data_IF_921489808859
#
_entry.id   IF_921489808859
#
_cell.length_a   1.000
_cell.length_b   1.000
_cell.length_c   1.000
_cell.angle_alpha   90.00
_cell.angle_beta   90.00
_cell.angle_gamma   90.00
#
_symmetry.space_group_name_H-M   'P 1'
#
loop_
_entity.id
_entity.type
_entity.pdbx_description
1 polymer ?
#
# COMPACT_ATOMS: atom_id res chain seq x y z
N UNK A 1 1.19 -2.90 21.41
CA UNK A 1 0.82 -2.23 20.54
C UNK A 1 1.50 -2.94 19.38
N UNK A 2 3.07 -2.83 19.46
CA UNK A 2 3.38 -3.71 17.87
C UNK A 2 3.43 -4.87 17.51
N UNK A 3 2.79 -5.61 18.58
CA UNK A 3 1.72 -6.96 17.71
C UNK A 3 1.00 -6.84 17.28
N UNK A 4 0.28 -6.16 17.62
CA UNK A 4 -0.99 -5.15 16.77
C UNK A 4 -1.03 -4.45 15.65
N UNK A 5 0.53 -3.69 15.39
CA UNK A 5 1.20 -3.61 13.96
C UNK A 5 0.98 -4.34 12.81
N UNK A 6 1.91 -5.61 13.72
CA UNK A 6 2.00 -6.75 12.84
C UNK A 6 0.80 -7.36 12.15
N UNK A 7 -0.12 -7.59 13.43
CA UNK A 7 -1.20 -8.11 12.80
C UNK A 7 -1.86 -7.07 11.58
N UNK A 8 -1.67 -6.02 11.64
CA UNK A 8 -2.56 -4.65 10.68
C UNK A 8 -1.86 -5.25 9.23
N UNK A 9 -0.36 -5.39 9.23
CA UNK A 9 0.63 -5.67 8.58
C UNK A 9 0.23 -6.85 7.53
N UNK A 10 -0.49 -7.69 8.36
CA UNK A 10 -1.02 -8.86 7.81
C UNK A 10 -2.02 -8.63 6.81
N UNK A 11 -2.56 -7.85 7.08
CA UNK A 11 -4.31 -7.52 6.81
C UNK A 11 -4.05 -6.71 5.02
N UNK A 12 -3.06 -6.02 4.74
CA UNK A 12 -2.36 -5.15 4.31
C UNK A 12 -2.78 -6.32 2.32
N UNK A 13 -3.68 -5.05 1.76
CA UNK A 13 -3.93 -5.81 0.45
C UNK A 13 -5.07 -6.62 0.12
N UNK A 14 -5.79 -6.47 1.43
CA UNK A 14 -6.96 -7.27 1.60
C UNK A 14 -8.24 -6.80 1.95
N UNK A 15 -7.65 -5.64 2.75
CA UNK A 15 -8.86 -4.90 3.31
C UNK A 15 -9.92 -3.35 2.68
N UNK A 16 -8.81 -3.26 1.76
CA UNK A 16 -9.52 -1.87 0.80
C UNK A 16 -11.18 -2.09 0.59
N UNK A 17 -11.80 -0.80 0.45
CA UNK A 17 -10.82 0.57 0.81
C UNK A 17 -10.89 0.15 2.42
N UNK A 18 -11.17 -0.24 3.31
CA UNK A 18 -11.45 -0.09 4.37
C UNK A 18 -9.62 -0.50 4.84
N UNK A 19 -9.08 0.75 6.01
CA UNK A 19 -7.98 0.34 6.40
C UNK A 19 -7.51 -0.63 6.83
N UNK A 20 -6.28 -1.11 7.15
CA UNK A 20 -5.89 -2.47 7.73
C UNK A 20 -5.31 -2.31 9.28
N UNK A 21 -6.20 -2.53 10.17
CA UNK A 21 -6.08 -2.57 11.66
C UNK A 21 -5.91 -3.99 12.14
N UNK A 22 -5.30 -3.62 12.96
CA UNK A 22 -4.65 -5.03 14.13
C UNK A 22 -5.70 -4.75 15.64
N UNK A 23 -5.93 -5.94 16.31
CA UNK A 23 -6.66 -5.17 17.65
C UNK A 23 -5.96 -7.09 18.43
N UNK A 24 -6.07 -6.42 19.70
CA UNK A 24 -5.44 -7.31 20.71
C UNK A 24 -6.18 -7.02 21.65
N UNK A 25 -6.64 -7.95 22.60
CA UNK A 25 -7.42 -8.02 24.31
C UNK A 25 -6.05 -8.43 25.42
N UNK A 26 -5.62 -7.98 25.88
CA UNK A 26 -4.80 -8.45 27.33
C UNK A 26 -5.04 -8.69 28.22
N UNK A 27 -4.90 -8.97 29.44
CA UNK A 27 -5.56 -8.91 30.65
C UNK A 27 -3.63 -8.34 31.29
N UNK A 28 -4.01 -7.47 31.91
CA UNK A 28 -3.35 -6.28 32.23
C UNK A 28 -2.63 -6.85 34.18
N UNK A 29 -3.57 -8.30 34.06
CA UNK A 29 -2.84 -8.32 35.40
C UNK A 29 -1.40 -9.74 35.24
N UNK A 30 -1.96 -10.24 34.46
CA UNK A 30 -1.02 -11.48 33.86
C UNK A 30 -0.29 -11.31 32.80
N UNK A 31 -1.01 -10.43 31.69
CA UNK A 31 0.18 -9.86 30.49
C UNK A 31 -0.50 -11.02 29.38
N UNK A 32 -1.73 -11.67 29.92
CA UNK A 32 -2.22 -12.73 28.60
C UNK A 32 -2.80 -12.32 27.70
N UNK A 33 -2.32 -12.53 26.19
CA UNK A 33 -3.13 -12.35 25.60
C UNK A 33 -4.77 -13.15 24.91
N UNK A 34 -5.93 -12.85 25.55
CA UNK A 34 -7.26 -13.20 25.34
C UNK A 34 -7.64 -13.34 24.29
N UNK A 35 -7.48 -12.33 23.05
CA UNK A 35 -7.69 -12.90 21.82
C UNK A 35 -6.52 -11.58 20.97
N UNK A 36 -6.23 -11.55 19.63
CA UNK A 36 -6.14 -10.98 18.75
C UNK A 36 -6.78 -11.60 17.23
N UNK A 37 -6.53 -10.09 16.87
CA UNK A 37 -7.12 -10.27 14.93
C UNK A 37 -6.85 -8.67 14.38
N UNK A 38 -7.37 -8.91 13.18
CA UNK A 38 -6.98 -8.19 12.11
C UNK A 38 -8.67 -7.74 11.21
N UNK A 39 -8.29 -6.25 11.02
CA UNK A 39 -9.63 -6.29 9.78
C UNK A 39 -9.51 -7.39 8.85
N UNK A 40 -10.60 -8.30 8.49
CA UNK A 40 -10.87 -9.21 7.64
C UNK A 40 -10.91 -8.81 6.22
N UNK A 41 -10.79 -9.55 5.69
CA UNK A 41 -10.61 -9.25 3.59
C UNK A 41 -12.11 -8.83 3.27
N UNK A 42 -11.79 -7.82 2.56
CA UNK A 42 -13.32 -6.93 2.30
C UNK A 42 -13.68 -5.81 3.46
N UNK A 43 -12.55 -5.79 3.98
CA UNK A 43 -12.33 -4.46 4.95
C UNK A 43 -13.43 -5.26 6.29
N UNK A 44 -14.18 -6.04 6.56
CA UNK A 44 -14.74 -6.77 7.27
C UNK A 44 -14.93 -8.09 7.71
N UNK A 45 -15.43 -8.32 9.19
CA UNK A 45 -15.06 -7.14 10.16
C UNK A 45 -14.49 -6.61 10.64
N UNK A 46 -14.26 -5.93 11.15
CA UNK A 46 -13.47 -4.82 11.75
C UNK A 46 -12.32 -5.43 13.07
N UNK A 47 -11.23 -4.81 13.20
CA UNK A 47 -10.39 -6.20 14.22
C UNK A 47 -10.76 -5.96 15.72
N UNK A 48 -11.42 -4.83 16.05
CA UNK A 48 -12.28 -4.91 17.14
C UNK A 48 -13.11 -5.64 17.73
N UNK A 49 -14.12 -5.78 16.28
CA UNK A 49 -15.37 -6.76 16.22
C UNK A 49 -14.97 -8.25 16.33
N UNK A 50 -13.51 -8.10 15.68
CA UNK A 50 -12.94 -9.73 15.49
C UNK A 50 -12.25 -10.22 16.74
N UNK A 51 -11.77 -9.39 17.93
CA UNK A 51 -11.20 -10.07 18.94
C UNK A 51 -12.22 -9.77 20.42
N UNK A 52 -12.92 -9.05 20.00
CA UNK A 52 -14.26 -9.11 21.00
C UNK A 52 -15.18 -10.42 21.17
N UNK A 53 -15.30 -11.00 19.36
CA UNK A 53 -16.19 -11.83 18.82
C UNK A 53 -15.27 -12.82 19.63
N UNK A 54 -14.09 -13.42 19.51
CA UNK A 54 -13.33 -14.31 20.26
C UNK A 54 -13.28 -14.31 21.53
N UNK A 55 -12.52 -12.84 22.23
CA UNK A 55 -12.72 -12.89 23.74
C UNK A 55 -14.19 -13.34 24.62
N UNK A 56 -15.42 -12.64 23.88
CA UNK A 56 -16.61 -13.03 24.23
C UNK A 56 -16.74 -12.42 25.79
N UNK A 57 -17.10 -13.24 26.95
CA UNK A 57 -17.01 -12.47 28.19
C UNK A 57 -15.73 -11.64 28.82
N UNK A 58 -14.44 -13.26 28.65
CA UNK A 58 -13.76 -12.32 28.82
C UNK A 58 -13.05 -11.16 28.66
N UNK A 59 -12.97 -10.53 27.78
CA UNK A 59 -13.04 -9.30 27.60
C UNK A 59 -13.27 -7.96 28.79
N UNK A 60 -14.08 -8.44 29.56
CA UNK A 60 -14.59 -7.93 30.42
C UNK A 60 -13.56 -6.98 31.50
N UNK A 61 -13.36 -5.88 31.71
CA UNK A 61 -11.99 -5.48 32.47
C UNK A 61 -10.86 -5.31 32.10
N UNK A 62 -10.68 -5.76 30.82
CA UNK A 62 -9.43 -5.83 30.08
C UNK A 62 -8.83 -4.86 29.28
N UNK A 63 -7.63 -4.54 28.81
CA UNK A 63 -7.01 -3.68 27.99
C UNK A 63 -7.04 -3.83 26.38
N UNK A 64 -7.73 -3.01 25.59
CA UNK A 64 -7.33 -3.78 23.75
C UNK A 64 -6.64 -2.60 23.75
N UNK A 65 -5.87 -3.19 22.69
CA UNK A 65 -4.89 -2.40 22.07
C UNK A 65 -5.31 -2.48 20.30
N UNK A 66 -5.66 -1.23 20.10
CA UNK A 66 -5.75 -1.44 17.92
C UNK A 66 -4.96 -0.03 17.58
N UNK A 67 -5.34 -0.72 16.19
CA UNK A 67 -3.64 0.62 15.60
C UNK A 67 -4.35 1.73 15.10
N UNK A 68 -5.72 1.76 15.02
CA UNK A 68 -6.34 2.87 14.55
C UNK A 68 -7.97 3.30 15.54
N UNK A 69 -8.02 4.47 15.86
CA UNK A 69 -8.94 5.01 16.83
C UNK A 69 -10.25 4.01 16.22
N UNK A 70 -10.73 3.42 17.23
CA UNK A 70 -12.32 2.63 16.84
C UNK A 70 -13.30 3.80 16.54
N UNK A 71 -13.91 3.05 15.06
CA UNK A 71 -14.76 3.90 14.54
C UNK A 71 -16.53 4.06 15.63
N UNK A 72 -16.96 5.42 15.91
CA UNK A 72 -17.88 5.95 16.42
C UNK A 72 -19.29 6.24 15.24
N UNK A 73 -19.09 5.79 13.86
CA UNK A 73 -20.28 6.09 13.04
C UNK A 73 -20.93 4.84 12.90
N UNK A 74 -22.17 5.14 12.86
CA UNK A 74 -23.18 3.76 12.29
C UNK A 74 -23.03 3.79 10.52
N UNK A 75 -22.07 2.52 10.23
CA UNK A 75 -21.86 2.18 8.67
C UNK A 75 -22.74 1.14 8.46
N UNK A 76 -22.18 -0.14 7.90
CA UNK A 76 -22.78 -0.96 7.48
C UNK A 76 -23.03 -2.12 8.86
N UNK A 77 -22.38 -1.97 9.90
CA UNK A 77 -22.43 -2.31 11.35
C UNK A 77 -22.13 -1.33 12.10
N UNK A 78 -22.83 -1.79 13.29
CA UNK A 78 -22.87 -0.83 14.60
C UNK A 78 -21.15 -0.19 14.99
N UNK A 79 -21.12 0.69 14.89
CA UNK A 79 -19.63 1.53 16.00
C UNK A 79 -18.65 0.50 16.43
N UNK A 80 -17.51 0.55 16.67
CA UNK A 80 -16.33 -0.11 16.93
C UNK A 80 -16.32 0.17 18.53
N UNK A 81 -16.80 1.52 19.14
CA UNK A 81 -16.88 2.26 19.98
C UNK A 81 -17.89 1.12 20.99
N UNK A 82 -19.09 1.39 20.16
CA UNK A 82 -20.27 1.11 21.00
C UNK A 82 -19.79 -0.54 21.64
N UNK A 83 -19.61 -1.55 20.97
CA UNK A 83 -19.03 -2.75 21.02
C UNK A 83 -18.08 -2.91 21.68
N UNK A 84 -16.80 -2.00 21.85
CA UNK A 84 -16.03 -1.99 23.30
C UNK A 84 -16.90 -2.14 24.47
N UNK A 85 -17.81 -0.80 24.55
CA UNK A 85 -18.74 -0.88 25.62
C UNK A 85 -19.21 -1.50 26.04
N UNK A 86 -19.65 -2.19 25.42
CA UNK A 86 -20.62 -3.85 25.74
C UNK A 86 -20.11 -4.44 26.10
N UNK A 87 -19.01 -5.21 25.42
CA UNK A 87 -18.21 -5.53 26.02
C UNK A 87 -16.94 -5.58 27.58
N UNK A 88 -17.56 -4.50 27.71
CA UNK A 88 -17.17 -3.68 29.28
C UNK A 88 -15.21 -4.32 29.32
N UNK A 89 -14.39 -3.23 28.54
CA UNK A 89 -13.28 -2.89 28.01
C UNK A 89 -13.05 -1.85 29.16
N UNK A 90 -12.29 -2.03 30.10
CA UNK A 90 -11.63 -1.04 30.49
C UNK A 90 -10.58 0.03 30.44
N UNK A 91 -10.02 -0.78 29.19
CA UNK A 91 -8.74 0.57 28.84
C UNK A 91 -8.39 -0.08 27.45
N UNK A 92 -8.51 1.38 26.43
CA UNK A 92 -8.24 1.37 25.19
C UNK A 92 -7.09 1.92 25.12
N UNK A 93 -5.45 1.29 24.10
CA UNK A 93 -4.59 1.99 23.72
C UNK A 93 -4.38 2.21 22.26
N UNK A 94 -4.83 3.65 22.04
CA UNK A 94 -4.94 3.54 20.47
C UNK A 94 -4.01 4.99 20.17
N UNK A 95 -2.36 4.68 18.76
CA UNK A 95 -1.78 5.45 18.49
C UNK A 95 -2.15 6.48 17.89
N UNK A 96 -3.39 6.85 17.11
CA UNK A 96 -3.82 7.31 16.19
C UNK A 96 -5.13 7.90 16.38
N UNK A 97 -5.23 9.44 15.85
CA UNK A 97 -6.82 9.15 15.62
C UNK A 97 -7.47 8.95 14.03
N UNK A 98 -8.46 9.00 13.86
CA UNK A 98 -8.75 8.59 12.63
C UNK A 98 -9.03 9.72 11.83
N UNK A 99 -8.59 10.38 10.24
CA UNK A 99 -8.28 11.30 9.83
C UNK A 99 -9.69 11.55 8.37
N UNK A 100 -10.79 10.40 9.04
CA UNK A 100 -11.85 10.64 8.64
C UNK A 100 -12.73 11.50 9.50
N UNK A 101 -13.61 12.47 8.91
CA UNK A 101 -14.26 13.27 9.86
C UNK A 101 -15.36 12.92 10.15
N UNK A 102 -16.33 11.57 10.08
CA UNK A 102 -16.93 11.23 10.76
C UNK A 102 -16.31 10.68 12.03
N UNK A 103 -15.02 10.52 12.06
CA UNK A 103 -14.78 9.44 13.42
C UNK A 103 -14.13 10.77 13.92
N UNK A 104 -12.19 11.06 13.70
CA UNK A 104 -11.92 12.16 13.85
C UNK A 104 -12.08 12.60 15.98
N UNK A 105 -11.42 11.82 16.78
CA UNK A 105 -11.70 12.27 17.90
C UNK A 105 -12.97 11.51 18.64
N UNK A 106 -13.90 11.17 17.68
CA UNK A 106 -15.58 11.06 18.32
C UNK A 106 -15.41 9.78 19.38
N UNK A 107 -14.76 8.67 18.32
CA UNK A 107 -14.67 7.34 19.06
C UNK A 107 -14.25 7.33 20.04
N UNK A 108 -12.43 8.36 20.65
CA UNK A 108 -11.80 8.09 21.74
C UNK A 108 -12.76 9.23 23.02
N UNK A 109 -13.20 9.96 22.17
CA UNK A 109 -14.27 11.05 23.27
C UNK A 109 -15.44 10.15 24.16
N UNK A 110 -15.70 9.50 22.99
CA UNK A 110 -17.25 8.16 23.39
C UNK A 110 -16.82 7.58 24.65
N UNK A 111 -15.47 6.79 24.22
CA UNK A 111 -15.08 5.66 25.24
C UNK A 111 -14.62 6.45 26.50
N UNK A 112 -13.87 7.90 26.39
CA UNK A 112 -13.87 8.46 27.74
C UNK A 112 -15.09 8.87 28.58
N UNK A 113 -16.56 9.05 27.90
CA UNK A 113 -16.81 9.96 28.49
C UNK A 113 -17.71 8.74 29.28
N UNK A 114 -17.94 7.63 29.00
CA UNK A 114 -18.06 5.90 29.44
C UNK A 114 -17.46 5.60 30.49
N UNK A 115 -16.34 5.97 30.94
CA UNK A 115 -15.16 5.78 31.91
C UNK A 115 -14.18 4.73 31.58
N UNK A 116 -14.14 4.86 30.12
CA UNK A 116 -13.34 4.04 29.31
C UNK A 116 -11.77 4.18 29.36
N UNK A 117 -10.85 4.35 30.35
CA UNK A 117 -9.77 4.52 29.95
C UNK A 117 -8.89 4.61 28.91
N UNK A 118 -8.24 5.80 27.78
CA UNK A 118 -7.90 5.68 26.75
C UNK A 118 -6.87 6.47 26.63
N UNK A 119 -5.52 5.71 26.01
CA UNK A 119 -3.75 6.21 26.17
C UNK A 119 -3.91 6.13 24.91
N UNK A 120 -3.33 7.53 24.42
CA UNK A 120 -3.09 7.70 23.24
C UNK A 120 -1.58 7.98 22.66
N UNK A 121 -0.90 7.72 21.76
CA UNK A 121 0.48 7.64 21.21
C UNK A 121 1.88 7.31 20.83
N UNK A 122 1.34 5.86 21.62
CA UNK A 122 1.87 4.86 21.63
C UNK A 122 2.33 3.95 20.48
N UNK A 123 3.72 4.23 19.68
CA UNK A 123 4.15 4.05 18.55
C UNK A 123 3.36 4.36 17.72
N UNK A 124 2.86 6.03 17.99
CA UNK A 124 2.09 6.89 16.44
C UNK A 124 2.90 6.96 15.35
N UNK A 125 4.26 6.76 15.10
CA UNK A 125 4.58 6.96 13.79
C UNK A 125 4.60 5.46 12.77
N UNK A 126 4.81 4.21 13.43
CA UNK A 126 4.51 3.10 13.34
C UNK A 126 3.16 2.92 12.64
N UNK A 127 2.46 3.64 13.47
CA UNK A 127 0.73 3.21 13.18
C UNK A 127 0.27 4.51 12.00
N UNK A 128 0.83 5.76 12.31
CA UNK A 128 0.87 6.37 10.78
C UNK A 128 1.23 5.88 9.42
N UNK A 129 2.49 5.56 9.36
CA UNK A 129 3.10 4.22 8.88
C UNK A 129 1.93 3.52 7.98
N UNK A 130 1.30 2.43 8.82
CA UNK A 130 1.15 1.43 8.72
C UNK A 130 -0.96 2.03 7.71
N UNK A 131 -1.08 3.21 8.42
CA UNK A 131 -2.34 3.68 8.19
C UNK A 131 -2.33 4.82 7.18
N UNK A 132 -1.04 4.65 6.73
CA UNK A 132 -0.50 5.58 5.19
C UNK A 132 -1.94 5.87 4.28
N UNK A 133 -1.85 4.82 3.73
CA UNK A 133 -2.63 4.66 2.42
C UNK A 133 -4.53 5.15 3.15
N UNK A 134 -5.00 5.18 4.17
CA UNK A 134 -6.26 5.13 4.42
C UNK A 134 -5.75 6.94 4.93
N UNK A 135 -4.91 7.56 5.66
CA UNK A 135 -4.48 8.72 5.60
C UNK A 135 -4.70 9.62 4.68
N UNK A 136 -3.89 9.27 3.32
CA UNK A 136 -3.74 9.54 2.01
C UNK A 136 -5.33 10.13 1.29
N UNK A 137 -5.98 8.89 1.44
CA UNK A 137 -7.48 9.04 0.72
C UNK A 137 -8.25 9.47 1.17
N UNK A 138 -8.36 10.03 2.90
CA UNK A 138 -8.94 10.49 3.93
C UNK A 138 -8.40 11.72 3.68
N UNK A 139 -7.30 12.49 3.41
CA UNK A 139 -6.46 13.94 3.16
C UNK A 139 -6.23 14.86 1.88
N UNK A 140 -6.18 13.59 1.06
CA UNK A 140 -5.81 14.08 -0.06
C UNK A 140 -5.95 12.98 -1.29
N UNK A 141 -7.34 12.24 -1.00
CA UNK A 141 -7.76 11.60 -2.43
C UNK A 141 -7.16 10.85 -3.18
N UNK A 142 -6.04 10.24 -2.39
CA UNK A 142 -5.01 9.34 -3.63
C UNK A 142 -4.38 8.13 -2.21
N UNK A 143 -4.15 7.08 -3.26
CA UNK A 143 -3.95 5.83 -2.26
C UNK A 143 -2.06 6.24 -2.40
N UNK A 144 -1.85 5.66 -1.30
CA UNK A 144 -0.07 5.44 -0.81
C UNK A 144 0.52 5.15 -1.94
N UNK A 145 2.05 6.03 -2.33
CA UNK A 145 2.79 5.57 -3.60
C UNK A 145 3.78 4.70 -3.19
N UNK A 146 3.75 3.51 -3.68
CA UNK A 146 5.32 2.70 -3.14
C UNK A 146 5.78 2.63 -4.70
N UNK A 147 7.02 3.27 -4.76
CA UNK A 147 8.35 2.60 -6.00
C UNK A 147 8.98 2.23 -5.80
N UNK A 148 9.20 0.41 -6.29
CA UNK A 148 9.73 -0.18 -6.54
C UNK A 148 10.81 -0.27 -7.80
N UNK A 149 12.08 -0.16 -7.29
CA UNK A 149 13.59 -0.20 -8.59
C UNK A 149 13.83 -1.41 -8.13
N UNK A 150 14.29 -1.93 -9.10
CA UNK A 150 15.46 -3.24 -9.06
C UNK A 150 16.88 -3.07 -9.88
N UNK A 151 17.37 -2.80 -9.29
CA UNK A 151 19.35 -2.57 -9.93
C UNK A 151 20.21 -3.25 -10.11
N UNK A 152 21.15 -3.68 -10.61
CA UNK A 152 22.49 -4.12 -10.76
C UNK A 152 23.25 -3.63 -9.90
N UNK A 153 24.48 -3.90 -9.45
CA UNK A 153 25.59 -3.58 -8.79
C UNK A 153 26.31 -2.61 -9.29
N UNK A 154 25.85 -1.86 -10.49
CA UNK A 154 26.26 -0.34 -11.18
C UNK A 154 25.24 0.31 -11.57
N UNK A 155 23.82 0.25 -10.37
CA UNK A 155 22.63 0.80 -10.46
C UNK A 155 21.57 1.02 -11.54
N UNK A 156 21.84 -0.03 -12.72
CA UNK A 156 21.23 -0.03 -13.76
C UNK A 156 20.44 -1.20 -13.74
N UNK A 157 18.96 -1.04 -14.86
CA UNK A 157 18.34 -1.96 -14.72
C UNK A 157 17.77 -2.88 -15.61
N UNK A 158 17.58 -4.11 -15.80
CA UNK A 158 17.11 -5.08 -16.99
C UNK A 158 16.50 -4.03 -18.15
N UNK A 159 17.19 -4.62 -19.43
CA UNK A 159 16.34 -4.29 -20.60
C UNK A 159 15.38 -6.00 -20.65
N UNK A 160 14.14 -5.24 -21.33
CA UNK A 160 13.25 -5.94 -21.36
C UNK A 160 13.24 -7.50 -21.86
N UNK A 161 13.84 -6.99 -23.19
CA UNK A 161 14.16 -7.75 -24.27
C UNK A 161 15.80 -8.46 -24.24
N UNK A 162 16.06 -8.30 -23.49
CA UNK A 162 18.11 -8.66 -23.17
C UNK A 162 17.97 -9.53 -22.49
N UNK A 163 19.05 -10.46 -22.24
CA UNK A 163 19.57 -10.86 -21.14
C UNK A 163 20.42 -9.71 -19.97
N UNK A 164 20.85 -10.28 -18.74
CA UNK A 164 20.28 -11.07 -17.87
C UNK A 164 18.84 -10.77 -17.85
N UNK A 165 17.64 -11.27 -17.94
CA UNK A 165 16.27 -10.69 -17.37
C UNK A 165 15.90 -10.67 -16.02
N UNK A 166 17.06 -11.13 -15.20
CA UNK A 166 16.56 -10.52 -13.62
C UNK A 166 18.12 -10.28 -13.04
N UNK A 167 18.07 -8.96 -12.40
CA UNK A 167 19.32 -8.23 -11.66
C UNK A 167 19.03 -8.82 -10.16
N UNK A 168 18.57 -9.40 -9.54
CA UNK A 168 18.60 -9.55 -8.10
C UNK A 168 17.98 -11.32 -8.24
N UNK A 169 18.68 -11.69 -7.12
CA UNK A 169 18.37 -13.20 -6.22
C UNK A 169 16.92 -13.71 -6.17
N UNK A 170 16.52 -14.70 -6.06
CA UNK A 170 15.33 -14.92 -5.36
C UNK A 170 14.58 -14.50 -4.59
N UNK A 171 15.82 -14.61 -3.38
CA UNK A 171 15.28 -13.93 -2.15
C UNK A 171 14.72 -12.58 -2.07
N UNK A 172 15.31 -11.57 -2.94
CA UNK A 172 14.49 -10.11 -3.46
C UNK A 172 13.47 -10.31 -4.27
N UNK A 173 13.11 -10.91 -5.44
CA UNK A 173 12.08 -11.36 -6.18
C UNK A 173 11.09 -11.51 -5.36
N UNK A 174 11.14 -12.79 -4.12
CA UNK A 174 10.51 -12.83 -3.33
C UNK A 174 9.65 -11.79 -2.31
N UNK A 175 10.42 -11.09 -1.82
CA UNK A 175 10.12 -9.96 -1.13
C UNK A 175 9.31 -9.13 -2.39
N UNK A 176 9.65 -9.00 -3.62
CA UNK A 176 8.98 -7.98 -4.37
C UNK A 176 7.85 -8.52 -4.79
N UNK A 177 7.32 -10.11 -4.76
CA UNK A 177 6.02 -10.49 -4.62
C UNK A 177 5.04 -10.40 -3.44
N UNK A 178 5.95 -10.64 -2.27
CA UNK A 178 5.37 -10.23 -1.34
C UNK A 178 4.06 -8.54 -1.41
N UNK A 179 5.58 -8.12 -1.45
CA UNK A 179 4.96 -5.96 -1.93
C UNK A 179 3.39 -6.48 -2.72
N UNK A 180 3.52 -6.74 -3.96
CA UNK A 180 2.80 -7.22 -4.24
C UNK A 180 1.26 -7.66 -4.00
N UNK A 181 1.19 -8.30 -3.30
CA UNK A 181 0.27 -9.13 -2.32
C UNK A 181 -0.36 -8.21 -0.90
N UNK A 182 0.63 -7.64 -0.46
CA UNK A 182 -0.22 -5.97 0.33
C UNK A 182 0.00 -4.87 -0.50
N UNK A 183 -0.38 -4.90 -1.46
CA UNK A 183 -0.90 -3.88 -2.19
C UNK A 183 -1.97 -3.85 -3.06
N UNK A 184 -3.24 -3.30 -3.16
CA UNK A 184 -4.26 -3.11 -3.61
C UNK A 184 -4.01 -3.24 -5.17
N UNK A 185 -2.98 -2.42 -5.55
CA UNK A 185 -3.23 -2.14 -6.88
C UNK A 185 -1.45 -2.02 -7.17
N UNK A 186 -1.24 -2.72 -8.58
CA UNK A 186 -0.32 -2.25 -9.25
C UNK A 186 0.07 -1.68 -10.49
N UNK A 187 0.84 -0.66 -10.25
CA UNK A 187 0.93 -0.02 -11.89
C UNK A 187 2.26 -0.22 -12.49
N UNK A 188 2.13 0.14 -13.81
CA UNK A 188 3.40 -0.29 -14.76
C UNK A 188 2.77 0.76 -15.77
N UNK A 189 3.75 1.58 -16.77
CA UNK A 189 3.69 2.15 -18.08
C UNK A 189 3.55 0.80 -19.48
N UNK A 190 3.02 1.34 -20.73
CA UNK A 190 2.68 0.46 -21.57
C UNK A 190 4.00 -0.22 -22.23
N UNK A 191 5.20 0.54 -21.85
CA UNK A 191 6.70 0.04 -22.50
C UNK A 191 7.00 -0.82 -21.70
N UNK A 192 6.76 -1.08 -20.42
CA UNK A 192 7.21 -2.35 -19.42
C UNK A 192 5.76 -3.99 -20.13
N UNK A 193 4.65 -2.70 -20.58
CA UNK A 193 3.75 -4.23 -21.20
C UNK A 193 4.25 -4.52 -22.20
N UNK A 194 4.82 -3.81 -23.06
CA UNK A 194 5.47 -4.30 -24.65
C UNK A 194 6.81 -4.95 -24.29
N UNK A 195 7.60 -4.57 -23.51
CA UNK A 195 9.16 -5.42 -23.19
C UNK A 195 8.83 -6.24 -22.59
N UNK A 196 8.22 -6.54 -21.53
CA UNK A 196 8.34 -7.96 -20.83
C UNK A 196 7.15 -8.88 -20.85
N UNK A 197 6.12 -8.19 -21.42
CA UNK A 197 4.72 -9.02 -21.56
C UNK A 197 4.82 -9.41 -19.97
N UNK A 198 4.45 -9.08 -18.60
CA UNK A 198 3.97 -9.34 -17.49
C UNK A 198 2.96 -9.99 -16.87
N UNK A 199 2.76 -10.65 -15.86
CA UNK A 199 1.55 -11.14 -15.34
C UNK A 199 0.87 -9.95 -14.37
N UNK A 200 2.27 -9.36 -13.51
CA UNK A 200 2.12 -8.78 -12.37
C UNK A 200 1.08 -9.55 -11.27
N UNK A 201 1.27 -10.81 -10.92
CA UNK A 201 0.57 -11.12 -10.27
C UNK A 201 1.50 -11.22 -8.78
N UNK A 202 0.73 -11.78 -7.92
CA UNK A 202 1.76 -12.82 -6.71
C UNK A 202 1.70 -13.81 -7.14
N UNK A 203 2.72 -14.66 -7.03
CA UNK A 203 3.31 -16.21 -7.43
C UNK A 203 3.83 -16.83 -6.20
N UNK A 204 3.58 -16.11 -4.83
CA UNK A 204 4.28 -16.62 -3.59
C UNK A 204 3.43 -18.13 -2.97
N UNK A 205 3.71 -18.97 -2.82
CA UNK A 205 3.02 -20.17 -2.44
C UNK A 205 1.91 -19.73 -1.36
N UNK A 206 0.77 -20.31 -1.47
CA UNK A 206 0.02 -19.48 -0.84
C UNK A 206 -0.75 -17.98 -0.65
N UNK A 207 -0.44 -17.55 -1.16
CA UNK A 207 -0.74 -16.09 -1.38
C UNK A 207 -1.11 -15.91 -3.58
N UNK A 208 -1.27 -16.87 -3.66
CA UNK A 208 -1.83 -16.69 -5.76
C UNK A 208 -3.18 -15.76 -5.66
N UNK A 209 -4.27 -15.99 -4.67
CA UNK A 209 -4.80 -15.04 -4.43
C UNK A 209 -5.12 -13.19 -3.76
N UNK A 210 -3.95 -13.19 -3.31
CA UNK A 210 -3.74 -11.55 -3.30
C UNK A 210 -2.77 -11.09 -3.90
N UNK A 211 -3.18 -11.33 -5.82
CA UNK A 211 -2.94 -10.85 -6.32
C UNK A 211 -3.13 -9.05 -6.84
N UNK A 212 -2.80 -8.65 -6.75
CA UNK A 212 -3.18 -7.24 -7.08
C UNK A 212 -4.08 -6.68 -7.55
N UNK A 213 -4.92 -5.62 -8.08
CA UNK A 213 -5.42 -5.30 -9.28
C UNK A 213 -3.84 -4.49 -9.98
N UNK A 214 -4.32 -4.80 -11.55
CA UNK A 214 -3.70 -4.12 -12.61
C UNK A 214 -3.88 -3.35 -13.39
N UNK A 215 -2.59 -2.02 -13.04
CA UNK A 215 -3.02 -0.98 -13.67
C UNK A 215 -2.08 -0.11 -14.71
N UNK A 216 -2.43 -0.39 -16.09
CA UNK A 216 -1.48 -0.27 -16.83
C UNK A 216 -1.55 1.70 -17.51
N UNK A 217 -0.52 2.37 -17.40
CA UNK A 217 -0.82 4.24 -18.06
C UNK A 217 -0.49 4.01 -19.61
N UNK A 218 -1.11 3.88 -20.55
CA UNK A 218 -1.24 3.67 -21.85
C UNK A 218 -1.91 5.20 -22.64
N UNK A 219 -1.29 6.28 -22.28
CA UNK A 219 -2.22 7.44 -23.26
C UNK A 219 -3.05 7.15 -24.03
N UNK A 220 -2.10 6.72 -24.94
CA UNK A 220 -2.60 6.15 -26.57
C UNK A 220 -3.39 4.97 -27.08
N UNK A 221 -3.96 4.53 -26.03
CA UNK A 221 -4.36 3.06 -25.83
C UNK A 221 -4.42 1.42 -26.72
N UNK A 222 -2.28 1.76 -26.62
CA UNK A 222 -1.66 1.00 -27.57
C UNK A 222 -1.49 -0.62 -26.93
N UNK A 223 -1.84 -0.72 -25.43
CA UNK A 223 -1.57 -1.97 -25.20
C UNK A 223 -2.11 -3.34 -25.97
N UNK A 224 -1.66 -4.08 -26.57
CA UNK A 224 -1.84 -5.59 -27.21
C UNK A 224 -3.18 -6.00 -26.17
N UNK A 225 -4.17 -6.88 -27.17
CA UNK A 225 -5.38 -7.23 -26.45
C UNK A 225 -4.57 -8.99 -26.52
N UNK A 226 -3.50 -9.20 -26.90
CA UNK A 226 -3.37 -10.73 -26.77
C UNK A 226 -1.90 -10.35 -25.53
N UNK A 227 -1.16 -9.47 -25.02
CA UNK A 227 -0.71 -9.39 -23.90
C UNK A 227 -0.78 -10.27 -22.31
N UNK A 228 0.00 -10.82 -21.95
CA UNK A 228 -0.74 -11.50 -20.62
C UNK A 228 -1.28 -10.98 -19.81
N UNK A 229 -1.22 -9.93 -19.41
CA UNK A 229 -2.04 -9.37 -18.27
C UNK A 229 -3.45 -9.08 -18.73
N UNK A 230 -3.76 -8.77 -19.90
CA UNK A 230 -5.21 -8.75 -21.03
C UNK A 230 -5.94 -9.86 -20.61
N UNK A 231 -5.31 -11.30 -21.53
CA UNK A 231 -5.82 -12.22 -21.45
C UNK A 231 -6.14 -13.12 -19.92
N UNK A 232 -5.24 -12.82 -18.70
CA UNK A 232 -5.65 -13.32 -17.58
C UNK A 232 -6.44 -12.23 -16.78
N UNK A 233 -6.92 -11.23 -17.35
CA UNK A 233 -7.63 -10.26 -16.55
C UNK A 233 -9.33 -10.71 -15.76
N UNK A 234 -9.91 -11.68 -16.29
CA UNK A 234 -10.47 -12.83 -14.92
C UNK A 234 -10.13 -13.23 -14.06
N UNK A 235 -8.91 -13.63 -14.23
CA UNK A 235 -8.04 -13.98 -12.24
C UNK A 235 -7.76 -13.06 -11.87
N UNK A 236 -7.25 -11.73 -12.49
CA UNK A 236 -7.05 -10.55 -11.32
C UNK A 236 -7.18 -8.80 -12.51
N UNK A 237 -8.24 -8.33 -12.29
CA UNK A 237 -8.67 -7.15 -12.83
C UNK A 237 -7.69 -6.32 -13.41
N UNK A 238 -7.46 -6.28 -14.36
CA UNK A 238 -6.62 -4.90 -15.40
C UNK A 238 -7.76 -3.30 -15.61
N UNK A 239 -7.32 -1.93 -15.03
CA UNK A 239 -7.39 -1.02 -15.84
C UNK A 239 -6.60 -0.27 -16.38
N UNK A 240 -6.58 0.10 -17.45
CA UNK A 240 -5.71 0.77 -18.38
C UNK A 240 -6.35 2.30 -18.68
N UNK A 241 -5.22 2.99 -18.00
CA UNK A 241 -5.69 4.50 -18.10
C UNK A 241 -5.08 5.48 -19.75
N UNK A 242 -6.00 5.50 -20.22
CA UNK A 242 -5.63 6.51 -21.64
C UNK A 242 -6.13 7.98 -21.95
N UNK A 243 -6.22 8.59 -22.22
CA UNK A 243 -6.15 9.55 -22.37
C UNK A 243 -7.62 10.23 -23.41
N UNK A 244 -7.96 11.35 -22.97
CA UNK A 244 -9.20 11.53 -23.36
C UNK A 244 -10.10 11.05 -24.62
N UNK A 245 -9.05 11.23 -25.40
CA UNK A 245 -9.43 11.43 -26.82
C UNK A 245 -9.05 10.33 -27.15
N UNK A 246 -7.68 9.43 -26.75
CA UNK A 246 -7.62 8.12 -27.37
C UNK A 246 -8.95 7.02 -27.89
N UNK A 247 -8.36 6.37 -29.07
CA UNK A 247 -8.76 5.51 -29.40
C UNK A 247 -8.23 4.22 -29.66
N UNK A 248 -8.52 2.71 -28.75
CA UNK A 248 -8.04 1.72 -28.29
C UNK A 248 -8.92 0.57 -29.00
N UNK A 249 -7.91 -0.42 -28.92
CA UNK A 249 -9.02 -1.85 -29.70
C UNK A 249 -9.92 -2.30 -28.37
N UNK A 250 -10.70 -3.15 -28.87
CA UNK A 250 -11.87 -3.52 -28.29
C UNK A 250 -11.08 -4.84 -27.12
N UNK A 251 -11.40 -4.61 -25.79
CA UNK A 251 -10.58 -5.43 -24.61
C UNK A 251 -11.27 -6.41 -24.00
N UNK A 252 -11.18 -7.43 -23.64
CA UNK A 252 -12.09 -8.74 -23.53
C UNK A 252 -12.70 -8.39 -22.32
N UNK A 253 -13.94 -8.99 -21.25
CA UNK A 253 -14.38 -8.62 -20.12
C UNK A 253 -13.39 -8.93 -18.87
N UNK A 254 -12.97 -8.27 -18.16
CA UNK A 254 -12.30 -7.84 -16.95
C UNK A 254 -10.86 -6.96 -17.42
N UNK A 255 -11.32 -6.03 -18.39
CA UNK A 255 -10.20 -4.93 -18.56
C UNK A 255 -11.42 -4.04 -18.37
N UNK A 256 -10.99 -2.84 -17.42
CA UNK A 256 -11.70 -1.70 -17.43
C UNK A 256 -10.42 -0.40 -18.59
N UNK A 257 -11.44 0.08 -18.98
CA UNK A 257 -10.51 1.88 -19.88
C UNK A 257 -11.47 2.79 -18.93
N UNK A 258 -10.56 3.41 -18.37
CA UNK A 258 -10.74 5.39 -17.68
C UNK A 258 -9.95 6.20 -18.69
N UNK A 259 -10.20 7.25 -18.29
CA UNK A 259 -9.24 8.50 -18.84
C UNK A 259 -9.02 9.55 -18.54
N UNK A 260 -7.88 9.93 -18.60
CA UNK A 260 -7.40 10.62 -17.46
C UNK A 260 -6.61 11.64 -18.81
N UNK A 261 -6.81 13.26 -18.37
CA UNK A 261 -6.18 14.59 -19.48
C UNK A 261 -4.82 13.92 -19.43
N UNK A 262 -4.43 15.08 -20.92
CA UNK A 262 -2.87 14.94 -20.89
C UNK A 262 -2.39 15.81 -20.25
N UNK A 263 -1.20 15.73 -19.16
CA UNK A 263 -0.24 17.25 -18.93
C UNK A 263 0.56 17.55 -20.37
N UNK A 264 1.56 18.43 -20.10
CA UNK A 264 2.12 19.57 -21.10
C UNK A 264 2.69 18.53 -21.67
N UNK A 265 3.84 17.50 -20.57
CA UNK A 265 4.51 16.26 -21.00
C UNK A 265 4.15 15.83 -22.71
N UNK A 266 2.85 15.74 -22.56
CA UNK A 266 1.95 14.40 -23.35
C UNK A 266 1.73 13.17 -22.85
N UNK A 267 2.33 13.12 -21.30
CA UNK A 267 1.72 11.77 -20.47
C UNK A 267 0.47 12.24 -19.59
N UNK A 268 0.08 10.97 -19.20
CA UNK A 268 -1.28 10.74 -18.48
C UNK A 268 -0.88 12.07 -17.15
N UNK A 269 -2.09 12.94 -16.70
CA UNK A 269 -2.22 13.42 -15.46
C UNK A 269 -2.07 12.44 -14.13
N UNK A 270 -1.32 12.45 -13.62
CA UNK A 270 -1.17 11.43 -12.23
C UNK A 270 -1.58 11.91 -11.60
N UNK A 271 -2.21 13.07 -10.99
CA UNK A 271 -3.02 13.18 -9.85
C UNK A 271 -4.76 13.07 -10.39
N UNK A 272 -4.76 13.19 -11.33
CA UNK A 272 -6.37 12.51 -12.26
C UNK A 272 -6.32 10.80 -11.90
N UNK A 273 -5.40 10.20 -12.40
CA UNK A 273 -5.00 9.01 -12.48
C UNK A 273 -5.43 8.24 -10.89
N UNK A 274 -4.61 8.91 -9.89
CA UNK A 274 -4.76 8.64 -8.46
C UNK A 274 -6.27 8.42 -8.32
N UNK A 275 -6.70 10.33 -8.13
CA UNK A 275 -8.04 10.66 -7.72
C UNK A 275 -9.04 9.26 -8.12
N UNK A 276 -8.94 9.19 -9.28
CA UNK A 276 -9.17 7.52 -10.55
C UNK A 276 -9.48 6.28 -9.24
N UNK A 277 -8.52 6.17 -8.61
CA UNK A 277 -7.86 4.64 -8.30
C UNK A 277 -8.52 4.42 -6.42
N UNK A 278 -8.62 6.56 -5.97
CA UNK A 278 -9.16 6.57 -4.49
C UNK A 278 -10.76 6.25 -4.63
N UNK A 279 -11.28 6.76 -5.87
CA UNK A 279 -12.78 6.30 -6.27
C UNK A 279 -13.12 4.60 -6.54
N UNK A 280 -12.25 3.99 -6.94
CA UNK A 280 -11.81 2.67 -6.78
C UNK A 280 -11.40 2.01 -5.53
N UNK A 281 -11.44 2.77 -4.00
CA UNK A 281 -11.18 2.18 -3.45
C UNK A 281 -9.90 1.71 -2.63
N UNK A 282 -8.70 1.81 -3.54
CA UNK A 282 -7.54 1.55 -3.82
C UNK A 282 -7.04 2.48 -2.21
N UNK A 283 -6.33 1.89 -1.67
CA UNK A 283 -5.55 2.65 -0.61
C UNK A 283 -4.01 2.65 -0.67
N UNK A 284 -3.31 1.57 -1.41
CA UNK A 284 -2.09 1.59 -1.66
C UNK A 284 -1.86 0.85 -3.25
N UNK A 285 -0.91 1.71 -3.48
CA UNK A 285 -0.60 1.58 -5.36
C UNK A 285 0.93 0.83 -4.89
N UNK A 286 1.07 -0.01 -5.69
CA UNK A 286 2.78 -0.47 -5.69
C UNK A 286 2.94 -0.15 -7.48
N UNK A 287 4.22 1.11 -7.39
CA UNK A 287 4.49 1.14 -8.62
C UNK A 287 5.68 0.73 -9.58
N UNK A 288 5.98 -0.26 -9.93
CA UNK A 288 6.96 -0.95 -11.16
C UNK A 288 6.89 -0.83 -12.35
N UNK A 289 6.87 0.29 -12.61
CA UNK A 289 7.14 1.17 -13.64
C UNK A 289 8.33 0.98 -14.40
N UNK A 290 9.10 1.51 -15.90
CA UNK A 290 10.10 1.24 -16.04
C UNK A 290 10.64 3.26 -15.79
N UNK A 291 11.81 3.65 -16.32
CA UNK A 291 12.43 4.73 -16.05
C UNK A 291 11.62 6.16 -16.30
N UNK A 292 10.84 6.09 -17.20
CA UNK A 292 9.92 6.94 -17.57
C UNK A 292 8.41 7.19 -16.90
N UNK A 293 7.84 6.22 -15.90
CA UNK A 293 6.86 6.37 -14.95
C UNK A 293 7.39 6.68 -13.73
N UNK A 294 9.04 6.12 -13.19
CA UNK A 294 9.25 6.42 -12.15
C UNK A 294 10.09 7.72 -12.09
N UNK A 295 10.59 8.37 -13.27
CA UNK A 295 10.58 9.99 -13.57
C UNK A 295 9.06 10.77 -12.94
N UNK A 296 7.92 10.24 -13.95
CA UNK A 296 7.09 10.80 -13.93
C UNK A 296 6.55 10.85 -12.41
N UNK A 297 6.16 9.93 -11.40
CA UNK A 297 5.68 9.65 -9.90
C UNK A 297 6.52 10.75 -9.62
N UNK A 298 8.12 10.78 -9.36
CA UNK A 298 9.05 11.81 -8.76
C UNK A 298 9.11 13.10 -8.81
N UNK A 299 8.97 13.32 -9.83
CA UNK A 299 8.52 14.32 -10.52
C UNK A 299 7.53 15.59 -10.09
N UNK A 300 5.91 14.53 -9.97
CA UNK A 300 5.06 15.27 -9.43
C UNK A 300 5.22 15.18 -8.07
N UNK A 301 5.94 14.87 -7.67
CA UNK A 301 5.95 14.71 -6.10
C UNK A 301 5.06 13.68 -5.24
N UNK A 302 4.31 12.49 -6.07
CA UNK A 302 3.85 11.77 -5.42
C UNK A 302 4.19 10.24 -5.14
N UNK A 303 5.32 10.27 -4.75
CA UNK A 303 6.11 9.29 -4.53
C UNK A 303 5.74 8.93 -2.58
N UNK A 304 5.11 7.92 -2.35
CA UNK A 304 5.61 8.48 -0.48
C UNK A 304 6.53 7.28 0.11
N UNK A 305 6.81 6.29 -0.97
CA UNK A 305 8.16 5.55 -0.33
C UNK A 305 9.09 4.86 -1.64
N UNK A 306 10.48 4.89 -1.51
CA UNK A 306 10.71 4.11 -2.58
C UNK A 306 11.59 3.02 -1.59
N UNK A 307 11.55 1.27 -2.92
CA UNK A 307 12.45 0.59 -2.28
C UNK A 307 13.03 -0.08 -3.25
N UNK A 308 14.40 -0.05 -2.86
CA UNK A 308 15.45 0.25 -4.35
C UNK A 308 16.05 -1.21 -3.64
N UNK A 309 15.68 -2.20 -4.90
CA UNK A 309 16.53 -3.51 -4.48
C UNK A 309 18.08 -3.35 -5.44
N UNK A 310 18.90 -3.52 -4.71
CA UNK A 310 20.42 -3.74 -5.72
C UNK A 310 20.86 -4.97 -5.37
N UNK A 311 21.24 -5.96 -6.84
CA UNK A 311 21.91 -6.89 -7.15
C UNK A 311 23.37 -6.74 -6.90
N UNK A 312 24.16 -8.05 -6.76
CA UNK A 312 25.71 -8.63 -6.89
C UNK A 312 26.51 -7.89 -8.12
N UNK A 313 25.71 -8.00 -9.61
CA UNK A 313 26.19 -8.46 -10.74
C UNK A 313 26.05 -6.97 -11.40
N UNK A 314 26.82 -6.41 -12.06
CA UNK A 314 26.90 -5.27 -13.01
C UNK A 314 26.37 -5.48 -14.60
N UNK A 315 25.51 -4.62 -14.91
CA UNK A 315 24.84 -5.12 -16.22
C UNK A 315 25.40 -4.14 -17.00
N UNK A 316 26.45 -3.30 -16.84
CA UNK A 316 27.25 -2.38 -17.92
C UNK A 316 26.57 -1.79 -18.80
N UNK A 317 27.02 -1.69 -20.16
CA UNK A 317 26.00 -0.66 -21.48
C UNK A 317 25.16 -1.36 -21.75
N UNK A 318 24.44 -2.79 -21.19
CA UNK A 318 23.35 -3.35 -21.85
C UNK A 318 22.40 -2.96 -20.65
N UNK A 319 22.84 -2.28 -19.69
CA UNK A 319 21.51 -1.87 -18.79
C UNK A 319 21.02 -0.37 -19.15
N UNK A 320 19.91 -0.42 -18.61
CA UNK A 320 18.76 1.42 -18.49
C UNK A 320 19.69 2.06 -17.27
N UNK A 321 19.34 3.37 -17.45
CA UNK A 321 18.62 4.16 -16.04
C UNK A 321 17.67 3.90 -15.45
N UNK A 322 17.69 3.94 -13.93
CA UNK A 322 16.12 3.22 -13.35
C UNK A 322 15.44 4.63 -13.35
N UNK A 323 16.31 5.96 -13.25
CA UNK A 323 15.59 6.86 -13.64
C UNK A 323 15.55 7.27 -14.75
N UNK A 324 14.66 7.73 -15.83
CA UNK A 324 15.38 8.63 -17.09
C UNK A 324 15.28 10.29 -16.46
N UNK A 325 16.80 10.09 -17.02
CA UNK A 325 17.91 11.69 -17.01
C UNK A 325 18.09 11.81 -15.80
N UNK A 326 17.98 10.68 -14.47
CA UNK A 326 18.13 11.24 -12.94
C UNK A 326 18.89 9.83 -12.31
N UNK A 327 19.92 10.31 -11.52
CA UNK A 327 20.91 9.12 -10.72
C UNK A 327 19.59 8.67 -9.21
N UNK A 328 20.26 7.82 -8.85
CA UNK A 328 19.42 7.24 -7.70
C UNK A 328 19.88 8.40 -6.36
N UNK A 329 20.82 8.37 -6.44
CA UNK A 329 21.15 9.94 -5.56
C UNK A 329 20.43 10.48 -5.24
N UNK A 330 19.09 10.63 -5.72
CA UNK A 330 17.86 11.60 -5.42
C UNK A 330 17.44 11.06 -4.17
N UNK A 331 17.33 9.65 -3.85
CA UNK A 331 17.26 9.31 -2.41
C UNK A 331 17.80 9.67 -1.04
N UNK A 332 19.43 10.12 -1.63
CA UNK A 332 20.39 10.91 -0.78
C UNK A 332 19.84 11.82 -0.02
N UNK A 333 19.42 13.35 -0.73
CA UNK A 333 18.90 14.10 -0.30
C UNK A 333 17.87 14.21 1.42
N UNK A 334 18.49 14.30 2.08
CA UNK A 334 17.93 14.36 3.34
C UNK A 334 17.06 15.27 3.98
N UNK A 335 16.62 16.07 2.47
CA UNK A 335 15.65 17.07 2.88
C UNK A 335 14.24 16.73 2.36
N UNK A 336 14.75 15.67 1.12
CA UNK A 336 13.27 14.95 0.21
C UNK A 336 13.45 13.66 0.89
N UNK A 337 14.12 13.06 1.70
CA UNK A 337 14.25 11.69 2.17
C UNK A 337 14.39 11.13 3.33
N UNK A 338 14.17 10.18 3.82
CA UNK A 338 15.15 9.62 5.13
C UNK A 338 14.81 8.09 4.49
N UNK A 339 16.19 7.60 5.22
CA UNK A 339 16.25 5.58 4.68
C UNK A 339 15.58 5.37 6.28
N UNK A 340 15.27 4.69 5.52
CA UNK A 340 14.02 3.97 7.11
C UNK A 340 14.12 2.30 7.32
N UNK A 341 14.75 2.22 6.12
CA UNK A 341 15.38 0.64 6.29
C UNK A 341 16.47 -0.11 5.54
N UNK A 342 17.61 -0.50 5.98
CA UNK A 342 18.65 -1.07 4.66
C UNK A 342 19.19 -2.51 5.53
N UNK A 343 19.13 -3.34 4.48
CA UNK A 343 18.96 -4.76 4.72
C UNK A 343 19.66 -5.38 3.61
N UNK A 344 20.38 -6.58 4.10
CA UNK A 344 20.85 -7.71 2.96
C UNK A 344 19.75 -8.64 3.22
N UNK A 345 19.39 -9.46 1.52
CA UNK A 345 18.21 -10.04 1.46
C UNK A 345 18.43 -11.44 0.15
N UNK A 346 19.40 -12.42 0.95
CA UNK A 346 19.98 -13.25 0.34
C UNK A 346 21.44 -12.76 0.19
N UNK A 347 21.38 -12.67 -1.47
CA UNK A 347 22.89 -11.93 -1.95
C UNK A 347 22.64 -10.03 -1.93
N UNK A 348 21.79 -10.21 -2.01
CA UNK A 348 20.99 -8.87 -2.77
C UNK A 348 21.58 -7.72 -1.29
N UNK A 349 20.88 -5.96 -2.17
CA UNK A 349 20.63 -5.46 -0.85
C UNK A 349 19.42 -4.45 -1.12
N UNK A 350 18.10 -4.50 -0.25
CA UNK A 350 17.28 -3.43 -0.19
C UNK A 350 17.22 -2.12 0.54
N UNK A 351 17.66 -0.95 0.07
CA UNK A 351 17.17 -0.32 1.23
C UNK A 351 15.65 1.19 0.72
N UNK A 352 15.21 1.37 1.52
CA UNK A 352 13.55 1.67 1.69
C UNK A 352 13.77 3.21 2.26
N UNK A 353 13.46 4.37 1.53
CA UNK A 353 13.52 5.84 1.67
C UNK A 353 12.11 5.89 1.98
N UNK A 354 11.59 6.90 2.96
CA UNK A 354 10.61 7.62 2.99
C UNK A 354 10.20 8.87 2.49
N UNK A 355 9.42 9.36 1.60
CA UNK A 355 9.58 10.99 1.72
C UNK A 355 9.14 11.94 2.62
N UNK A 356 9.40 12.80 2.64
CA UNK A 356 9.39 13.99 3.82
C UNK A 356 8.84 14.85 3.36
N UNK A 357 7.78 15.96 3.80
CA UNK A 357 6.92 16.75 3.60
C UNK A 357 5.63 16.92 3.62
N UNK A 358 4.91 17.86 4.03
CA UNK A 358 3.28 17.86 4.04
C UNK A 358 2.26 17.37 3.39
N UNK A 359 2.72 17.17 2.28
CA UNK A 359 2.17 15.86 1.29
C UNK A 359 1.95 14.41 1.18
N UNK A 360 3.08 14.27 2.36
CA UNK A 360 3.84 12.72 3.22
C UNK A 360 3.46 12.52 4.39
N UNK A 361 3.01 11.24 4.46
CA UNK A 361 2.42 10.67 5.96
C UNK A 361 3.68 11.01 6.81
N UNK A 362 4.82 11.36 6.93
CA UNK A 362 5.84 11.50 7.51
C UNK A 362 6.26 12.92 7.95
N UNK A 363 5.18 13.82 7.76
CA UNK A 363 5.34 15.33 8.69
C UNK A 363 5.04 14.99 10.05
N UNK A 364 6.51 14.75 10.62
CA UNK A 364 6.43 15.35 11.82
C UNK A 364 6.41 16.33 12.55
N UNK A 365 5.47 16.54 13.08
CA UNK A 365 5.21 17.88 13.45
C UNK A 365 3.70 17.53 14.23
#
# INVERSE_FOLDING_TARGET
>A
MQVALRLALRAQGHTAPNPAVGALIVDPSTGEVIARGSTQPGGRPHAEAEVLAVAGREARGKTMYVTLEPCSHHGRTPPCADAILQAGIARVVCPIEDPDPRVSGKGVALLRAAGVTVDMGVCAGDARWMAAGHILRMTQRRPFVQLKLAVSRDGLMARGNGAPRWVTGPEARALGHLMRARADAILVGRGTVADDDPELTCRLPGLADASPRRIVLDARLRTPPTAKLVRTASQAPVTIFGGTEAAGPHYPAGVAIRRAPLAETWRLDLRTVLSGLDEDGITRLLVEGGPAVARSFLDAGLVDEAVIFRGTEPLGGAGLPPILDRSLEIFEDARAWRLADERAIGTDHVRRYRALGPAHVDSSR
#
